data_IF_052877789512
#
_entry.id   IF_052877789512
#
_cell.length_a   1.000
_cell.length_b   1.000
_cell.length_c   1.000
_cell.angle_alpha   90.00
_cell.angle_beta   90.00
_cell.angle_gamma   90.00
#
_symmetry.space_group_name_H-M   'P 1'
#
loop_
_entity.id
_entity.type
_entity.pdbx_description
1 polymer ?
#
# COMPACT_ATOMS: atom_id res chain seq x y z
N UNK A 1 -3.28 17.00 4.49
CA UNK A 1 -2.60 16.08 4.78
C UNK A 1 -1.17 16.89 5.66
N UNK A 2 -0.76 18.15 4.46
CA UNK A 2 0.44 19.06 5.63
C UNK A 2 0.74 19.62 6.56
N UNK A 3 -1.16 19.33 7.13
CA UNK A 3 -1.15 20.15 8.74
C UNK A 3 -1.04 18.79 9.61
N UNK A 4 -1.27 17.56 9.43
CA UNK A 4 -0.99 16.64 9.54
C UNK A 4 0.12 15.68 9.76
N UNK A 5 1.04 15.83 8.71
CA UNK A 5 2.32 15.22 8.86
C UNK A 5 3.55 16.48 8.60
N UNK A 6 3.32 17.56 8.82
CA UNK A 6 4.37 18.88 8.32
C UNK A 6 4.67 18.55 6.96
N UNK A 7 5.44 20.24 6.46
CA UNK A 7 5.44 20.51 4.99
C UNK A 7 6.86 19.30 4.43
N UNK A 8 7.86 19.07 5.43
CA UNK A 8 9.16 18.25 4.88
C UNK A 8 8.08 17.03 4.54
N UNK A 9 7.19 16.34 5.83
CA UNK A 9 7.02 15.07 5.04
C UNK A 9 6.23 14.84 3.76
N UNK A 10 5.20 15.98 3.75
CA UNK A 10 4.66 15.94 2.77
C UNK A 10 5.38 16.18 1.63
N UNK A 11 6.34 16.86 1.37
CA UNK A 11 7.27 17.23 0.08
C UNK A 11 7.38 15.54 0.18
N UNK A 12 8.20 14.98 1.01
CA UNK A 12 8.95 13.82 1.02
C UNK A 12 7.97 12.29 0.12
N UNK A 13 6.88 12.89 0.93
CA UNK A 13 5.19 11.82 0.52
C UNK A 13 5.10 12.29 -0.81
N UNK A 14 5.23 13.56 -1.47
CA UNK A 14 4.60 13.79 -3.03
C UNK A 14 6.09 13.27 -4.07
N UNK A 15 7.41 13.29 -3.19
CA UNK A 15 8.52 12.77 -3.96
C UNK A 15 8.42 11.15 -4.19
N UNK A 16 7.98 10.52 -3.12
CA UNK A 16 7.64 9.13 -2.93
C UNK A 16 6.96 8.41 -4.12
N UNK A 17 5.47 9.27 -3.90
CA UNK A 17 4.86 8.97 -4.87
C UNK A 17 5.16 9.30 -6.42
N UNK A 18 5.74 10.35 -6.80
CA UNK A 18 6.48 10.52 -8.34
C UNK A 18 7.06 9.36 -8.31
N UNK A 19 8.11 8.97 -7.37
CA UNK A 19 8.66 7.75 -7.97
C UNK A 19 8.10 6.30 -8.02
N UNK A 20 6.90 6.45 -7.52
CA UNK A 20 6.16 4.74 -7.82
C UNK A 20 5.52 5.40 -8.74
N UNK A 21 4.99 6.30 -9.34
CA UNK A 21 4.86 6.78 -10.90
C UNK A 21 5.36 6.08 -11.45
N UNK A 22 6.70 6.65 -11.75
CA UNK A 22 7.81 6.97 -12.85
C UNK A 22 8.61 5.49 -12.97
N UNK A 23 8.53 4.73 -11.67
CA UNK A 23 8.84 3.07 -11.93
C UNK A 23 8.05 2.00 -11.99
N UNK A 24 6.49 2.17 -11.17
CA UNK A 24 6.05 0.85 -11.15
C UNK A 24 4.35 1.62 -12.00
N UNK A 25 3.94 2.55 -12.28
CA UNK A 25 3.25 2.92 -12.94
C UNK A 25 2.18 3.41 -11.64
N UNK A 26 2.11 3.61 -10.33
CA UNK A 26 1.28 3.09 -9.44
C UNK A 26 0.91 4.86 -9.73
N UNK A 27 -0.81 5.03 -9.53
CA UNK A 27 -1.01 6.44 -10.03
C UNK A 27 -1.79 6.71 -8.48
N UNK A 28 -1.51 8.06 -7.80
CA UNK A 28 -2.10 8.60 -6.62
C UNK A 28 -3.46 9.07 -6.94
N UNK A 29 -4.90 8.80 -6.31
CA UNK A 29 -5.47 8.85 -6.76
C UNK A 29 -6.08 9.39 -5.36
N UNK A 30 -6.92 11.03 -5.47
CA UNK A 30 -7.30 11.48 -4.56
C UNK A 30 -9.22 10.98 -4.21
N UNK A 31 -9.06 9.65 -3.11
CA UNK A 31 -10.59 8.97 -2.90
C UNK A 31 -11.56 10.18 -2.61
N UNK A 32 -12.50 9.34 -2.23
CA UNK A 32 -13.52 10.35 -1.36
C UNK A 32 -12.74 10.50 0.14
N UNK A 33 -13.41 11.49 1.05
CA UNK A 33 -12.90 11.92 1.94
C UNK A 33 -11.26 12.50 2.19
N UNK A 34 -10.80 12.58 0.27
CA UNK A 34 -9.41 13.65 0.62
C UNK A 34 -8.36 12.61 0.86
N UNK A 35 -8.39 11.24 1.08
CA UNK A 35 -7.37 10.04 1.04
C UNK A 35 -6.94 10.05 -0.08
N UNK A 36 -5.77 9.55 0.21
CA UNK A 36 -4.72 9.83 -1.15
C UNK A 36 -4.56 8.17 -1.45
N UNK A 37 -5.01 7.65 -2.69
CA UNK A 37 -4.77 6.09 -2.69
C UNK A 37 -3.34 5.79 -3.57
N UNK A 38 -2.92 4.80 -3.60
CA UNK A 38 -2.10 4.21 -4.13
C UNK A 38 -2.35 2.97 -5.12
N UNK A 39 -2.42 2.96 -6.33
CA UNK A 39 -3.34 2.32 -6.70
C UNK A 39 -2.49 2.08 -8.24
N UNK A 40 -2.41 0.52 -8.44
CA UNK A 40 -1.60 0.19 -9.58
C UNK A 40 -3.03 -0.39 -10.34
N UNK A 41 -2.69 0.11 -12.10
CA UNK A 41 -3.60 -0.11 -13.12
C UNK A 41 -3.00 -0.83 -13.88
N UNK A 42 -3.47 -2.57 -13.89
CA UNK A 42 -3.37 -3.30 -14.98
C UNK A 42 -4.04 -3.72 -16.01
N UNK A 43 -3.61 -4.56 -16.57
CA UNK A 43 -4.58 -5.09 -18.09
C UNK A 43 -6.05 -5.29 -17.53
N UNK A 44 -5.68 -5.96 -16.23
CA UNK A 44 -7.13 -6.99 -15.78
C UNK A 44 -7.75 -6.29 -14.26
N UNK A 45 -7.47 -5.60 -14.02
CA UNK A 45 -8.03 -4.67 -12.75
C UNK A 45 -6.87 -3.89 -11.99
N UNK A 46 -7.11 -3.17 -10.92
CA UNK A 46 -6.71 -2.19 -9.98
C UNK A 46 -6.42 -2.72 -8.57
N UNK A 47 -5.27 -2.71 -8.64
CA UNK A 47 -4.40 -3.12 -7.29
C UNK A 47 -3.94 -1.82 -6.53
N UNK A 48 -4.48 -1.62 -5.20
CA UNK A 48 -4.53 -0.69 -4.11
C UNK A 48 -3.56 -1.26 -2.97
N UNK A 49 -2.34 -0.47 -3.21
CA UNK A 49 -0.90 -1.04 -2.31
C UNK A 49 -1.19 -0.35 -0.70
N UNK A 50 -2.13 0.99 -0.90
CA UNK A 50 -1.99 2.17 0.68
C UNK A 50 -3.18 3.08 0.23
N UNK A 51 -4.08 3.13 1.07
CA UNK A 51 -4.64 4.51 1.15
C UNK A 51 -4.53 5.03 2.84
N UNK A 52 -3.59 6.28 2.35
CA UNK A 52 -2.93 7.44 2.84
C UNK A 52 -4.06 8.22 3.51
N UNK A 53 -4.59 8.58 4.91
CA UNK A 53 -5.84 8.87 5.34
C UNK A 53 -5.26 10.54 5.48
N UNK A 54 -6.48 11.45 5.78
CA UNK A 54 -6.43 13.01 6.16
C UNK A 54 -5.01 13.02 7.10
N UNK A 55 -5.19 12.17 8.22
CA UNK A 55 -4.75 12.03 9.60
C UNK A 55 -3.15 11.77 9.51
N UNK A 56 -2.78 11.07 8.08
CA UNK A 56 -1.55 10.48 7.69
C UNK A 56 -1.46 8.69 7.82
N UNK A 57 -2.62 8.11 8.37
CA UNK A 57 -2.72 6.31 9.26
C UNK A 57 -2.45 6.10 7.72
N UNK A 58 -2.23 5.01 7.30
CA UNK A 58 -1.88 4.07 6.23
C UNK A 58 -2.92 3.11 6.73
N UNK A 59 -3.73 2.77 5.58
CA UNK A 59 -5.06 1.90 5.42
C UNK A 59 -4.66 1.44 4.65
N UNK A 60 -5.39 -0.07 4.43
CA UNK A 60 -4.94 -0.86 3.63
C UNK A 60 -6.72 -1.46 2.73
N UNK A 61 -6.78 -1.57 1.75
CA UNK A 61 -8.04 -1.99 1.06
C UNK A 61 -8.02 -3.02 -0.13
N UNK A 62 -8.44 -4.09 0.44
CA UNK A 62 -8.93 -5.25 -1.00
C UNK A 62 -7.55 -5.96 -1.56
N UNK A 63 -6.49 -5.46 -1.31
CA UNK A 63 -5.12 -6.40 -2.21
C UNK A 63 -5.29 -7.80 -1.66
N UNK A 64 -5.47 -8.03 -0.78
CA UNK A 64 -5.95 -9.47 -0.40
C UNK A 64 -6.75 -10.16 -1.21
N UNK A 65 -8.19 -9.37 -1.39
CA UNK A 65 -8.81 -10.09 -2.08
C UNK A 65 -8.83 -9.84 -3.78
N UNK A 66 -8.16 -9.03 -3.95
CA UNK A 66 -7.72 -8.72 -5.54
C UNK A 66 -6.70 -9.71 -5.76
N UNK A 67 -5.67 -10.28 -5.19
CA UNK A 67 -5.12 -11.09 -5.44
C UNK A 67 -5.58 -12.15 -5.33
N UNK A 68 -6.36 -12.78 -4.49
CA UNK A 68 -7.23 -14.20 -4.47
C UNK A 68 -8.08 -14.39 -5.82
N UNK A 69 -8.56 -12.89 -6.43
CA UNK A 69 -9.57 -13.16 -7.77
C UNK A 69 -8.76 -13.77 -8.61
N UNK A 70 -7.37 -13.10 -8.38
CA UNK A 70 -6.07 -13.99 -9.90
C UNK A 70 -5.56 -15.06 -9.10
N UNK A 71 -6.24 -15.51 -8.12
CA UNK A 71 -6.18 -16.95 -7.90
C UNK A 71 -4.53 -17.17 -6.66
N UNK A 72 -4.17 -16.57 -6.07
CA UNK A 72 -3.15 -16.60 -5.19
C UNK A 72 -3.26 -15.40 -4.43
N UNK A 73 -4.30 -16.04 -3.47
CA UNK A 73 -4.12 -14.81 -2.17
C UNK A 73 -3.10 -14.73 -0.98
N UNK A 74 -2.19 -15.21 -1.54
CA UNK A 74 -1.03 -15.48 -0.75
C UNK A 74 -0.07 -14.15 -0.63
N UNK A 75 -0.11 -13.56 -2.13
CA UNK A 75 0.50 -12.81 -2.48
C UNK A 75 0.05 -11.45 -1.55
N UNK A 76 -1.44 -10.94 -1.39
CA UNK A 76 -1.46 -9.36 -0.54
C UNK A 76 -1.03 -10.23 0.75
N UNK A 77 -1.43 -11.44 1.15
CA UNK A 77 -1.00 -11.43 2.32
C UNK A 77 0.81 -11.63 2.80
N UNK A 78 1.60 -11.60 2.05
CA UNK A 78 2.86 -12.20 2.09
C UNK A 78 2.83 -10.25 2.37
N UNK A 79 2.24 -9.49 1.27
CA UNK A 79 2.95 -8.06 0.59
C UNK A 79 2.53 -7.68 2.56
N UNK A 80 1.35 -7.33 3.19
CA UNK A 80 0.55 -6.79 4.21
C UNK A 80 1.31 -7.23 5.25
N UNK A 81 2.15 -8.71 5.09
CA UNK A 81 3.47 -9.34 6.56
C UNK A 81 4.52 -8.69 6.26
N UNK A 82 5.15 -8.63 5.25
CA UNK A 82 6.46 -8.52 4.95
C UNK A 82 6.18 -6.94 5.04
N UNK A 83 5.33 -6.01 4.38
CA UNK A 83 5.31 -4.61 4.86
C UNK A 83 4.84 -4.41 6.32
N UNK A 84 4.86 -5.27 7.61
CA UNK A 84 4.30 -5.34 9.04
C UNK A 84 6.02 -5.61 9.41
N UNK A 85 6.70 -6.23 9.24
CA UNK A 85 7.95 -6.53 9.35
C UNK A 85 9.01 -4.98 9.29
N UNK A 86 9.26 -4.54 7.93
CA UNK A 86 9.25 -3.40 7.70
C UNK A 86 9.36 -2.02 8.86
N UNK A 87 7.90 -2.12 8.40
CA UNK A 87 7.49 -0.79 9.52
C UNK A 87 7.56 -1.31 10.98
N UNK A 88 8.00 -2.21 11.79
CA UNK A 88 7.97 -2.68 13.19
C UNK A 88 6.97 -2.77 13.68
N UNK A 89 5.48 -3.14 12.87
CA UNK A 89 4.08 -3.11 12.97
C UNK A 89 3.46 -4.97 13.14
N UNK A 90 2.06 -5.51 12.74
CA UNK A 90 1.65 -6.66 13.34
C UNK A 90 1.09 -6.33 11.92
N UNK A 91 0.51 -7.88 11.19
CA UNK A 91 -0.88 -8.19 10.58
C UNK A 91 -1.57 -8.13 11.53
N UNK A 92 -2.99 -7.58 11.22
CA UNK A 92 -4.20 -7.64 11.75
C UNK A 92 -5.12 -7.96 10.71
N UNK A 93 -5.45 -8.81 11.09
CA UNK A 93 -6.69 -9.64 10.57
C UNK A 93 -7.80 -10.06 11.20
N UNK A 94 -7.93 -9.33 12.68
CA UNK A 94 -8.92 -9.16 13.31
C UNK A 94 -10.44 -9.18 12.99
N UNK A 95 -10.23 -8.04 11.43
CA UNK A 95 -12.12 -7.41 10.58
C UNK A 95 -11.50 -8.78 9.38
N UNK A 96 -13.12 -8.51 8.82
CA UNK A 96 -12.93 -8.79 7.39
C UNK A 96 -11.86 -8.46 6.30
N UNK A 97 -11.94 -9.43 5.74
CA UNK A 97 -10.46 -9.57 4.69
C UNK A 97 -10.23 -8.47 4.04
N UNK A 98 -11.12 -7.84 3.39
CA UNK A 98 -11.02 -6.42 3.13
C UNK A 98 -10.61 -4.83 3.81
N UNK A 99 -10.55 -5.58 5.35
CA UNK A 99 -9.97 -4.25 6.12
C UNK A 99 -8.53 -5.19 6.93
N UNK A 100 -8.28 -6.23 6.06
CA UNK A 100 -6.94 -6.79 6.77
C UNK A 100 -5.61 -5.34 6.61
N UNK A 101 -4.84 -5.20 7.51
CA UNK A 101 -3.82 -4.04 8.06
C UNK A 101 -2.81 -4.20 8.55
N UNK A 102 -1.88 -3.33 8.36
CA UNK A 102 -0.51 -3.28 9.34
C UNK A 102 -0.92 -2.29 10.00
N UNK A 103 -1.22 -2.65 11.37
CA UNK A 103 -0.72 -2.13 13.19
C UNK A 103 0.08 -2.31 13.82
N UNK A 104 0.49 -1.02 14.95
CA UNK A 104 1.41 -0.87 16.01
C UNK A 104 0.50 -0.80 17.29
N UNK A 105 0.30 -1.67 18.28
CA UNK A 105 -0.25 -1.59 19.35
C UNK A 105 -1.89 -1.14 19.37
N UNK A 106 -2.50 -2.14 18.11
CA UNK A 106 -3.94 -2.16 17.72
C UNK A 106 -4.00 -0.68 17.07
N UNK A 107 -3.18 -0.09 16.71
CA UNK A 107 -3.17 1.63 15.67
C UNK A 107 -2.72 1.57 14.40
N UNK A 108 -3.32 2.60 13.54
CA UNK A 108 -2.79 2.51 12.38
C UNK A 108 -1.85 3.09 12.34
N UNK A 109 -0.72 2.66 11.59
CA UNK A 109 0.63 3.35 11.39
C UNK A 109 1.16 4.67 10.63
N UNK A 110 1.51 5.84 10.77
CA UNK A 110 1.29 6.96 10.16
C UNK A 110 2.47 6.96 8.78
N UNK A 111 1.85 7.34 7.32
CA UNK A 111 2.63 7.34 6.62
C UNK A 111 3.91 7.77 6.74
N UNK A 112 4.79 9.14 7.33
CA UNK A 112 6.12 9.23 8.28
C UNK A 112 7.12 8.13 8.41
N UNK A 113 6.23 6.72 8.86
CA UNK A 113 6.84 6.07 9.15
C UNK A 113 7.50 5.21 8.14
N UNK A 114 6.34 5.13 7.40
CA UNK A 114 6.75 4.46 6.14
C UNK A 114 7.85 4.87 4.94
N UNK A 115 7.52 6.21 4.83
CA UNK A 115 9.00 7.12 4.53
C UNK A 115 10.31 6.90 5.07
N UNK A 116 10.59 6.40 6.08
CA UNK A 116 11.63 6.63 6.88
C UNK A 116 12.52 4.74 6.15
N UNK A 117 11.19 4.14 5.40
CA UNK A 117 11.62 2.75 5.36
C UNK A 117 11.20 2.57 3.51
N UNK A 118 11.05 3.80 3.03
CA UNK A 118 10.59 4.19 1.43
C UNK A 118 11.45 3.18 -0.05
N UNK A 119 12.55 2.55 0.44
CA UNK A 119 13.42 2.04 -0.61
C UNK A 119 12.73 0.42 -0.06
N UNK A 120 13.13 0.15 0.51
CA UNK A 120 12.42 -1.47 1.52
C UNK A 120 11.13 -1.45 1.06
N UNK A 121 9.87 -0.11 0.88
CA UNK A 121 8.54 -0.46 0.81
C UNK A 121 8.41 -0.58 -0.99
N UNK A 122 9.38 0.04 -1.59
CA UNK A 122 9.07 -0.11 -3.18
C UNK A 122 9.85 -1.08 -3.51
N UNK A 123 11.16 -2.12 -2.63
CA UNK A 123 11.15 -2.87 -3.27
C UNK A 123 9.94 -4.17 -3.21
N UNK A 124 9.28 -4.22 -1.71
CA UNK A 124 8.34 -4.89 -1.74
C UNK A 124 7.07 -4.58 -2.36
N UNK A 125 6.85 -3.85 -2.79
CA UNK A 125 5.85 -3.28 -4.27
C UNK A 125 6.39 -3.72 -5.36
N UNK A 126 7.40 -3.61 -5.78
CA UNK A 126 7.85 -4.48 -6.96
C UNK A 126 7.72 -5.80 -7.06
N UNK A 127 8.13 -6.29 -5.95
CA UNK A 127 8.16 -7.98 -6.13
C UNK A 127 6.75 -8.10 -5.68
N UNK A 128 5.66 -7.72 -5.65
CA UNK A 128 4.70 -7.85 -5.64
C UNK A 128 3.94 -8.18 -7.02
N UNK A 129 4.01 -6.67 -7.82
CA UNK A 129 3.74 -6.27 -8.77
C UNK A 129 4.27 -7.46 -10.02
N UNK A 130 5.53 -7.73 -9.83
CA UNK A 130 5.71 -8.62 -10.63
C UNK A 130 5.33 -10.23 -10.50
N UNK A 131 4.50 -10.38 -9.50
CA UNK A 131 3.67 -11.91 -9.03
C UNK A 131 2.60 -11.72 -9.32
N UNK A 132 1.76 -10.32 -9.09
CA UNK A 132 0.33 -10.06 -9.78
C UNK A 132 0.48 -10.29 -11.98
N UNK A 133 1.78 -10.04 -11.88
CA UNK A 133 1.80 -9.90 -13.62
C UNK A 133 2.00 -11.34 -13.86
N UNK A 134 2.90 -12.13 -13.47
CA UNK A 134 3.02 -13.21 -13.93
C UNK A 134 1.73 -13.82 -13.86
N UNK A 135 0.56 -14.05 -12.88
CA UNK A 135 -0.25 -14.48 -12.67
C UNK A 135 -1.36 -13.82 -13.82
N UNK A 136 -1.52 -12.89 -14.20
CA UNK A 136 -2.14 -12.23 -15.07
C UNK A 136 -1.84 -12.68 -16.46
N UNK A 137 -0.63 -13.00 -16.81
CA UNK A 137 -0.42 -13.38 -18.27
C UNK A 137 -0.28 -14.27 -18.10
N UNK A 138 -0.42 -15.51 -17.31
CA UNK A 138 -1.03 -16.77 -17.04
C UNK A 138 -2.35 -17.43 -17.47
N UNK A 139 -3.34 -15.88 -17.76
CA UNK A 139 -4.44 -16.74 -18.23
C UNK A 139 -5.12 -16.29 -19.71
#
# INVERSE_FOLDING_TARGET
LERAIGKENSDKLKEFVSSLYDEFNIIPKLGRGKRISLNLKSSNDTYNFASIQENGEVWFYGIVNKTEVIGDKSIGIKYLKSLAIIVGGKFNNKFKEWNWSVTRNGKYINITEYLTKKEEWKKLISDTIEKINILEDAE
#
